data_IF_442077278541
#
_entry.id   IF_442077278541
#
_cell.length_a   1.000
_cell.length_b   1.000
_cell.length_c   1.000
_cell.angle_alpha   90.00
_cell.angle_beta   90.00
_cell.angle_gamma   90.00
#
_symmetry.space_group_name_H-M   'P 1'
#
loop_
_entity.id
_entity.type
_entity.pdbx_description
1 polymer ?
#
# COMPACT_ATOMS: atom_id res chain seq x y z
N UNK A 1 -35.96 -23.97 54.45
CA UNK A 1 -36.17 -23.06 53.66
C UNK A 1 -35.17 -23.07 52.59
N UNK A 2 -35.39 -23.69 51.62
CA UNK A 2 -34.40 -24.16 50.49
C UNK A 2 -34.58 -23.30 49.75
N UNK A 3 -33.86 -22.01 49.21
CA UNK A 3 -33.37 -21.70 47.81
C UNK A 3 -32.85 -22.27 46.33
N UNK A 4 -33.75 -22.55 46.01
CA UNK A 4 -33.63 -22.97 44.10
C UNK A 4 -33.36 -22.31 43.57
N UNK A 5 -32.14 -22.19 43.17
CA UNK A 5 -32.07 -21.04 41.88
C UNK A 5 -32.11 -21.49 41.11
N UNK A 6 -32.33 -20.83 40.26
CA UNK A 6 -33.55 -20.70 38.95
C UNK A 6 -32.68 -20.32 38.02
N UNK A 7 -31.77 -21.49 37.51
CA UNK A 7 -30.83 -21.97 36.20
C UNK A 7 -31.17 -22.10 34.97
N UNK A 8 -32.32 -21.82 34.86
CA UNK A 8 -32.96 -22.07 33.59
C UNK A 8 -33.16 -21.56 32.35
N UNK A 9 -32.79 -19.89 32.62
CA UNK A 9 -33.25 -19.03 31.42
C UNK A 9 -32.42 -18.47 30.85
N UNK A 10 -30.67 -19.14 30.46
CA UNK A 10 -29.50 -18.39 29.66
C UNK A 10 -30.71 -18.83 27.69
N UNK A 11 -30.89 -17.85 26.86
CA UNK A 11 -31.22 -17.85 25.61
C UNK A 11 -29.68 -18.79 25.20
N UNK A 12 -29.85 -19.37 24.34
CA UNK A 12 -28.63 -19.80 22.95
C UNK A 12 -28.11 -18.32 22.81
N UNK A 13 -27.02 -17.80 23.12
CA UNK A 13 -26.35 -16.78 22.22
C UNK A 13 -26.31 -17.56 20.53
N UNK A 14 -27.03 -16.79 20.12
CA UNK A 14 -26.73 -16.87 18.57
C UNK A 14 -25.43 -16.31 18.21
N UNK A 15 -24.85 -16.88 17.81
CA UNK A 15 -23.24 -15.93 17.25
C UNK A 15 -23.89 -16.16 15.77
N UNK A 16 -23.17 -14.70 15.26
CA UNK A 16 -24.00 -14.12 14.28
C UNK A 16 -23.00 -15.31 12.82
N UNK A 17 -23.51 -15.43 11.80
CA UNK A 17 -22.56 -16.49 11.19
C UNK A 17 -20.99 -16.19 10.66
N UNK A 18 -20.37 -17.03 10.66
CA UNK A 18 -18.98 -16.15 10.25
C UNK A 18 -18.92 -16.34 9.32
N UNK A 19 -18.39 -15.19 9.00
CA UNK A 19 -18.15 -14.52 7.17
C UNK A 19 -17.19 -14.74 6.72
N UNK A 20 -16.91 -15.70 5.62
CA UNK A 20 -15.48 -16.05 5.09
C UNK A 20 -15.20 -14.92 3.58
N UNK A 21 -13.75 -14.39 4.17
CA UNK A 21 -12.94 -13.44 2.93
C UNK A 21 -12.19 -14.09 2.44
N UNK A 22 -12.09 -14.50 0.72
CA UNK A 22 -10.81 -14.51 0.24
C UNK A 22 -10.28 -13.29 -0.23
N UNK A 23 -8.81 -13.07 0.17
CA UNK A 23 -8.04 -12.00 -1.01
C UNK A 23 -7.32 -12.67 -2.00
N UNK A 24 -6.97 -12.03 -3.12
CA UNK A 24 -6.69 -12.55 -3.80
C UNK A 24 -5.44 -11.83 -3.89
N UNK A 25 -4.11 -11.96 -4.09
CA UNK A 25 -2.55 -11.53 -4.51
C UNK A 25 -1.35 -12.08 -4.73
N UNK A 26 -0.76 -11.48 -5.65
CA UNK A 26 0.41 -12.43 -5.80
C UNK A 26 1.76 -12.93 -4.91
N UNK A 27 2.17 -12.02 -3.90
CA UNK A 27 2.64 -12.88 -2.68
C UNK A 27 2.26 -11.83 -1.62
N UNK A 28 2.90 -12.84 -0.64
CA UNK A 28 3.40 -12.12 0.64
C UNK A 28 4.87 -11.92 1.34
N UNK A 29 6.52 -12.36 0.35
CA UNK A 29 7.05 -12.29 0.49
C UNK A 29 8.23 -11.43 0.57
N UNK A 30 7.33 -10.09 -0.83
CA UNK A 30 8.58 -9.43 -0.52
C UNK A 30 8.01 -8.39 0.20
N UNK A 31 8.64 -7.28 0.76
CA UNK A 31 7.76 -6.79 1.66
C UNK A 31 7.24 -4.98 0.93
N UNK A 32 6.40 -4.95 1.29
CA UNK A 32 5.61 -3.83 0.41
C UNK A 32 4.76 -3.27 1.61
N UNK A 33 3.82 -2.14 0.93
CA UNK A 33 3.31 -0.80 1.60
C UNK A 33 1.42 -1.81 1.84
N UNK A 34 1.17 -2.41 0.40
CA UNK A 34 0.48 -3.42 -0.17
C UNK A 34 0.24 -4.76 0.90
N UNK A 35 1.53 -5.29 1.09
CA UNK A 35 1.55 -6.69 2.16
C UNK A 35 1.21 -6.21 3.15
N UNK A 36 2.09 -5.06 3.41
CA UNK A 36 1.87 -4.68 4.90
C UNK A 36 0.33 -4.25 5.27
N UNK A 37 -0.30 -3.59 4.62
CA UNK A 37 -2.32 -3.51 4.92
C UNK A 37 -2.76 -4.24 4.91
N UNK A 38 -2.34 -5.41 3.93
CA UNK A 38 -3.24 -6.71 3.42
C UNK A 38 -2.86 -7.58 5.13
N UNK A 39 -1.75 -7.95 5.02
CA UNK A 39 -1.01 -8.40 6.71
C UNK A 39 -2.24 -8.26 8.07
N UNK A 40 -1.83 -6.72 7.96
CA UNK A 40 -2.82 -5.55 9.13
C UNK A 40 -4.49 -6.10 9.03
N UNK A 41 -5.02 -5.93 7.82
CA UNK A 41 -6.43 -6.07 7.82
C UNK A 41 -6.77 -7.57 8.14
N UNK A 42 -5.44 -8.49 7.59
CA UNK A 42 -6.10 -10.27 7.87
C UNK A 42 -5.99 -10.39 9.13
N UNK A 43 -5.02 -9.91 9.75
CA UNK A 43 -4.92 -10.12 11.56
C UNK A 43 -5.90 -9.75 12.11
N UNK A 44 -5.87 -8.24 12.16
CA UNK A 44 -7.38 -7.87 12.59
C UNK A 44 -8.44 -8.67 12.75
N UNK A 45 -8.97 -8.79 11.65
CA UNK A 45 -10.19 -9.53 11.28
C UNK A 45 -10.15 -11.07 11.71
N UNK A 46 -8.87 -11.47 11.40
CA UNK A 46 -9.27 -12.92 11.76
C UNK A 46 -9.02 -12.91 13.79
N UNK A 47 -8.44 -12.25 14.40
CA UNK A 47 -8.47 -12.09 15.62
C UNK A 47 -9.59 -11.37 16.30
N UNK A 48 -10.03 -10.49 15.71
CA UNK A 48 -11.37 -9.05 16.57
C UNK A 48 -12.77 -9.63 15.95
N UNK A 49 -12.72 -10.65 14.95
CA UNK A 49 -14.17 -10.51 14.49
C UNK A 49 -14.34 -12.20 14.41
N UNK A 50 -16.00 -12.16 13.72
CA UNK A 50 -16.31 -13.28 13.09
C UNK A 50 -16.34 -13.52 11.87
N UNK A 51 -14.96 -13.44 11.77
CA UNK A 51 -14.41 -13.84 10.08
C UNK A 51 -13.61 -14.57 9.93
N UNK A 52 -13.62 -16.02 8.85
CA UNK A 52 -12.77 -16.89 8.32
C UNK A 52 -11.81 -16.60 6.96
N UNK A 53 -10.88 -15.80 7.41
CA UNK A 53 -9.80 -15.02 6.53
C UNK A 53 -9.23 -16.08 5.78
N UNK A 54 -8.95 -16.34 4.33
CA UNK A 54 -8.38 -16.85 3.48
C UNK A 54 -7.52 -15.70 2.78
N UNK A 55 -6.24 -16.16 2.15
CA UNK A 55 -5.40 -15.26 1.49
C UNK A 55 -4.92 -16.65 0.15
N UNK A 56 -5.32 -16.10 -1.20
CA UNK A 56 -4.96 -16.81 -2.43
C UNK A 56 -3.54 -16.46 -2.85
N UNK A 57 -2.40 -16.89 -3.03
CA UNK A 57 -1.23 -16.70 -3.69
C UNK A 57 -1.00 -17.26 -4.84
N UNK A 58 -0.61 -16.37 -6.03
CA UNK A 58 -0.32 -16.84 -7.12
C UNK A 58 1.27 -17.26 -7.53
N UNK A 59 2.24 -16.12 -6.39
CA UNK A 59 3.22 -16.34 -6.87
C UNK A 59 4.11 -16.82 -5.43
N UNK A 60 5.35 -17.08 -5.03
CA UNK A 60 6.24 -17.29 -4.04
C UNK A 60 6.04 -19.16 -2.96
N UNK A 61 5.75 -19.58 -3.96
CA UNK A 61 5.85 -20.74 -3.13
C UNK A 61 6.58 -21.51 -2.14
N UNK A 62 6.80 -21.53 -1.12
CA UNK A 62 7.45 -21.98 -0.22
C UNK A 62 8.34 -20.93 0.46
N UNK A 63 7.94 -19.74 -0.46
CA UNK A 63 8.68 -18.37 0.50
C UNK A 63 7.99 -17.90 1.78
N UNK A 64 7.93 -17.60 3.15
CA UNK A 64 7.43 -17.35 4.07
C UNK A 64 6.91 -15.97 3.87
N UNK A 65 5.59 -15.34 4.40
CA UNK A 65 5.42 -14.18 4.49
C UNK A 65 6.33 -13.14 5.26
N UNK A 66 6.83 -11.77 4.60
CA UNK A 66 7.70 -11.09 5.10
C UNK A 66 7.58 -9.91 6.26
N UNK A 67 5.60 -10.35 6.42
CA UNK A 67 4.90 -9.70 7.84
C UNK A 67 4.62 -10.58 8.77
N UNK A 68 4.38 -10.99 9.76
CA UNK A 68 3.94 -11.98 10.47
C UNK A 68 2.24 -12.28 10.47
N UNK A 69 2.06 -13.56 10.16
CA UNK A 69 0.24 -13.47 10.06
C UNK A 69 -0.06 -14.30 11.25
N UNK A 70 -1.71 -13.84 11.54
CA UNK A 70 -1.89 -14.92 12.49
C UNK A 70 -2.29 -15.81 12.17
N UNK A 71 -2.14 -17.21 12.97
CA UNK A 71 -2.47 -18.37 13.12
C UNK A 71 -3.80 -19.01 12.29
N UNK A 72 -4.75 -17.81 12.43
CA UNK A 72 -6.16 -17.53 12.07
C UNK A 72 -6.06 -17.91 10.59
N UNK A 73 -5.38 -16.98 10.18
CA UNK A 73 -5.53 -16.75 8.59
C UNK A 73 -4.56 -17.94 7.94
N UNK A 74 -5.74 -18.28 7.04
CA UNK A 74 -5.18 -19.56 6.01
C UNK A 74 -4.82 -18.95 4.69
N UNK A 75 -3.74 -19.33 4.33
CA UNK A 75 -3.11 -18.69 3.06
C UNK A 75 -3.21 -20.18 2.04
N UNK A 76 -3.61 -20.24 0.86
CA UNK A 76 -3.90 -20.98 -0.30
C UNK A 76 -2.83 -20.72 -1.35
N UNK A 77 -2.08 -21.40 -1.43
CA UNK A 77 -0.91 -21.33 -2.57
C UNK A 77 -1.77 -21.94 -3.86
N UNK A 78 -1.87 -20.92 -5.14
CA UNK A 78 -1.95 -21.53 -6.42
C UNK A 78 -1.12 -21.74 -7.68
N UNK A 79 0.09 -21.82 -7.19
CA UNK A 79 0.66 -22.24 -7.75
C UNK A 79 0.99 -21.78 -9.39
N UNK A 80 1.13 -20.43 -9.95
CA UNK A 80 0.90 -19.98 -11.33
C UNK A 80 2.01 -19.78 -11.33
N UNK A 81 2.81 -18.99 -10.55
CA UNK A 81 4.44 -18.42 -10.87
C UNK A 81 4.70 -17.18 -12.31
N UNK A 82 3.61 -16.65 -11.51
CA UNK A 82 4.21 -15.36 -12.51
C UNK A 82 5.25 -14.00 -12.54
N UNK A 83 6.23 -14.63 -11.66
CA UNK A 83 7.81 -14.19 -11.30
C UNK A 83 8.90 -14.73 -12.29
N UNK A 84 8.41 -16.34 -13.20
CA UNK A 84 9.18 -16.21 -14.51
C UNK A 84 8.94 -15.78 -15.49
N UNK A 85 8.01 -15.35 -15.59
CA UNK A 85 7.67 -13.80 -17.15
C UNK A 85 8.98 -12.63 -16.78
N UNK A 86 9.70 -12.59 -15.75
CA UNK A 86 10.51 -11.26 -15.40
C UNK A 86 11.51 -11.52 -16.64
N UNK A 87 12.13 -12.72 -16.70
CA UNK A 87 13.35 -13.06 -17.07
C UNK A 87 13.01 -13.26 -18.62
N UNK A 88 11.95 -14.10 -19.27
CA UNK A 88 11.35 -14.03 -20.58
C UNK A 88 11.37 -12.70 -21.15
N UNK A 89 12.31 -12.99 -23.00
CA UNK A 89 11.78 -11.53 -24.00
C UNK A 89 10.89 -11.87 -24.42
N UNK A 90 10.35 -10.26 -24.71
CA UNK A 90 8.77 -9.67 -25.07
C UNK A 90 7.80 -10.97 -25.98
N UNK A 91 8.63 -11.53 -26.77
CA UNK A 91 7.83 -12.25 -27.57
C UNK A 91 7.59 -14.03 -26.79
N UNK A 92 8.16 -14.41 -26.07
CA UNK A 92 7.74 -15.56 -25.08
C UNK A 92 7.35 -15.14 -24.51
N UNK A 93 6.79 -13.82 -23.89
CA UNK A 93 6.33 -13.47 -22.46
C UNK A 93 5.06 -13.49 -23.06
N UNK A 94 4.45 -13.02 -24.28
CA UNK A 94 3.13 -12.55 -24.09
C UNK A 94 2.19 -14.40 -24.54
N UNK A 95 2.47 -14.96 -25.17
CA UNK A 95 1.83 -16.77 -25.54
C UNK A 95 1.66 -16.96 -23.85
N UNK A 96 3.38 -17.23 -23.45
CA UNK A 96 3.12 -17.65 -21.93
C UNK A 96 2.26 -17.01 -20.87
N UNK A 97 2.24 -15.46 -20.80
CA UNK A 97 1.04 -14.77 -19.85
C UNK A 97 -0.42 -15.46 -20.34
N UNK A 98 -0.50 -15.65 -21.54
CA UNK A 98 -1.97 -16.03 -21.66
C UNK A 98 -2.29 -17.45 -21.62
N UNK A 99 -1.71 -18.34 -21.57
CA UNK A 99 -1.59 -19.59 -20.91
C UNK A 99 -1.50 -19.61 -19.29
N UNK A 100 -0.57 -18.98 -18.22
CA UNK A 100 -0.46 -18.66 -16.97
C UNK A 100 -2.03 -18.22 -16.43
N UNK A 101 -2.58 -17.17 -17.27
CA UNK A 101 -3.87 -16.03 -17.23
C UNK A 101 -5.01 -17.43 -17.58
N UNK A 102 -4.87 -18.60 -18.04
CA UNK A 102 -6.17 -19.24 -18.28
C UNK A 102 -5.96 -20.37 -17.15
N UNK A 103 -4.42 -20.99 -16.64
CA UNK A 103 -4.24 -21.59 -15.87
C UNK A 103 -5.00 -21.26 -14.51
N UNK A 104 -4.71 -19.79 -13.97
CA UNK A 104 -5.03 -19.15 -13.07
C UNK A 104 -6.39 -18.84 -13.21
N UNK A 105 -7.27 -18.14 -13.91
CA UNK A 105 -8.52 -18.47 -14.01
C UNK A 105 -8.95 -19.57 -13.99
N UNK A 106 -8.87 -20.94 -13.81
CA UNK A 106 -9.44 -22.56 -13.44
C UNK A 106 -8.76 -22.55 -11.87
N UNK A 107 -7.99 -22.70 -12.22
CA UNK A 107 -7.17 -22.62 -10.56
C UNK A 107 -8.00 -21.47 -9.30
N UNK A 108 -8.21 -20.36 -9.30
CA UNK A 108 -9.00 -19.79 -8.76
C UNK A 108 -10.23 -20.12 -8.57
N UNK A 109 -11.10 -20.11 -10.08
CA UNK A 109 -12.34 -20.68 -9.90
C UNK A 109 -12.36 -21.68 -9.05
N UNK A 110 -11.43 -22.84 -9.17
CA UNK A 110 -11.83 -24.37 -8.39
C UNK A 110 -12.05 -24.11 -6.49
N UNK A 111 -10.57 -23.23 -6.89
CA UNK A 111 -10.59 -22.68 -5.12
C UNK A 111 -11.65 -21.82 -4.38
N UNK A 112 -12.31 -20.86 -5.27
CA UNK A 112 -13.52 -19.99 -4.99
C UNK A 112 -14.85 -20.89 -4.21
N UNK A 113 -15.01 -21.85 -5.76
CA UNK A 113 -16.29 -23.13 -5.71
C UNK A 113 -16.04 -24.23 -4.48
N UNK A 114 -14.33 -24.17 -3.82
CA UNK A 114 -14.57 -25.10 -3.29
C UNK A 114 -14.49 -24.41 -1.95
N UNK A 115 -14.06 -22.87 -1.26
CA UNK A 115 -13.76 -22.28 -0.05
C UNK A 115 -15.52 -21.63 0.43
N UNK A 116 -16.42 -21.38 -0.91
CA UNK A 116 -17.49 -20.62 -0.72
C UNK A 116 -17.36 -19.22 -0.13
N UNK A 117 -16.58 -18.68 -0.35
CA UNK A 117 -16.39 -17.28 0.48
C UNK A 117 -17.72 -16.28 0.30
N UNK A 118 -17.98 -15.46 1.37
CA UNK A 118 -19.03 -14.96 1.15
C UNK A 118 -18.43 -13.30 0.40
N UNK A 119 -17.20 -13.37 0.59
CA UNK A 119 -16.46 -12.11 0.13
C UNK A 119 -15.27 -12.22 -0.98
N UNK A 120 -15.10 -11.96 -1.95
CA UNK A 120 -13.75 -12.26 -2.48
C UNK A 120 -13.22 -11.16 -2.84
N UNK A 121 -11.71 -10.79 -2.44
CA UNK A 121 -11.25 -9.08 -2.60
C UNK A 121 -9.83 -9.41 -3.60
N UNK A 122 -10.17 -9.12 -4.36
CA UNK A 122 -9.13 -8.52 -5.49
C UNK A 122 -8.21 -7.81 -5.41
N UNK A 123 -6.88 -7.64 -4.90
CA UNK A 123 -5.73 -6.23 -4.71
C UNK A 123 -5.22 -5.74 -6.51
N UNK A 124 -6.31 -5.62 -6.87
CA UNK A 124 -6.43 -5.52 -8.90
C UNK A 124 -5.41 -5.89 -9.37
N UNK A 125 -4.68 -6.73 -9.13
CA UNK A 125 -3.68 -7.68 -9.78
C UNK A 125 -3.88 -7.94 -11.36
N UNK A 126 -3.63 -9.38 -11.57
CA UNK A 126 -3.62 -10.12 -12.59
C UNK A 126 -5.25 -10.72 -12.95
N UNK A 127 -5.70 -10.97 -12.07
CA UNK A 127 -7.16 -11.23 -11.04
C UNK A 127 -8.18 -10.73 -11.94
N UNK A 128 -8.17 -9.08 -11.76
CA UNK A 128 -9.47 -8.21 -12.29
C UNK A 128 -9.99 -8.85 -13.80
N UNK A 129 -8.91 -9.12 -14.75
CA UNK A 129 -9.34 -9.66 -15.63
C UNK A 129 -10.39 -10.39 -15.91
N UNK A 130 -10.58 -11.32 -14.85
CA UNK A 130 -11.99 -12.19 -15.08
C UNK A 130 -12.46 -12.48 -13.80
N UNK A 131 -12.05 -11.77 -12.85
CA UNK A 131 -12.64 -12.43 -11.27
C UNK A 131 -14.28 -12.05 -11.51
N UNK A 132 -14.34 -11.50 -12.10
CA UNK A 132 -15.74 -10.53 -11.69
C UNK A 132 -16.73 -11.71 -13.11
N UNK A 133 -16.08 -12.42 -13.37
CA UNK A 133 -17.27 -13.32 -14.32
C UNK A 133 -17.03 -15.02 -13.53
N UNK A 134 -16.40 -14.93 -12.55
CA UNK A 134 -16.59 -16.06 -12.02
C UNK A 134 -18.00 -16.66 -11.19
N UNK A 135 -18.05 -17.66 -10.89
CA UNK A 135 -20.18 -17.79 -10.63
C UNK A 135 -19.69 -18.68 -9.00
N UNK A 136 -19.10 -17.96 -8.21
CA UNK A 136 -19.06 -18.74 -6.96
C UNK A 136 -19.70 -18.82 -6.11
N UNK A 137 -20.74 -17.29 -6.00
CA UNK A 137 -21.46 -16.57 -5.39
C UNK A 137 -21.12 -15.46 -4.66
N UNK A 138 -19.82 -15.23 -4.15
CA UNK A 138 -19.32 -14.44 -3.51
C UNK A 138 -19.57 -13.13 -3.90
N UNK A 139 -19.74 -11.60 -3.37
CA UNK A 139 -19.06 -10.48 -3.95
C UNK A 139 -18.19 -10.25 -3.91
N UNK A 140 -18.03 -9.27 -4.77
CA UNK A 140 -16.67 -9.28 -5.41
C UNK A 140 -16.05 -7.53 -5.20
N UNK A 141 -15.17 -7.52 -4.41
CA UNK A 141 -14.84 -6.30 -4.18
C UNK A 141 -13.10 -5.82 -4.65
N UNK A 142 -12.75 -4.74 -5.31
CA UNK A 142 -11.44 -4.89 -5.79
C UNK A 142 -10.86 -3.77 -5.16
N UNK A 143 -9.80 -3.56 -4.52
CA UNK A 143 -8.92 -2.57 -3.47
C UNK A 143 -8.20 -2.10 -4.21
N UNK A 144 -7.54 -0.81 -4.50
CA UNK A 144 -6.68 -0.20 -4.98
C UNK A 144 -5.60 0.38 -3.94
N UNK A 145 -4.80 0.02 -4.32
CA UNK A 145 -3.81 0.77 -3.23
C UNK A 145 -2.35 1.72 -3.58
N UNK A 146 -3.13 2.02 -4.86
CA UNK A 146 -2.08 3.36 -5.67
C UNK A 146 -3.20 4.28 -6.26
N UNK A 147 -2.93 5.40 -6.61
CA UNK A 147 -3.89 6.38 -7.33
C UNK A 147 -3.83 6.07 -8.71
N UNK A 148 -4.66 6.58 -9.21
CA UNK A 148 -5.59 6.18 -10.66
C UNK A 148 -4.37 6.66 -11.73
N UNK A 149 -3.67 7.62 -11.21
CA UNK A 149 -2.75 8.48 -12.25
C UNK A 149 -1.56 7.55 -12.41
N UNK A 150 -1.18 7.00 -11.05
CA UNK A 150 -0.13 6.22 -11.58
C UNK A 150 0.14 4.69 -11.18
N UNK A 151 -1.18 3.94 -11.37
CA UNK A 151 -1.44 2.81 -11.78
C UNK A 151 -1.35 2.10 -13.28
N UNK A 152 -0.07 1.70 -12.58
CA UNK A 152 0.85 0.81 -14.32
C UNK A 152 1.04 1.92 -15.03
N UNK A 153 1.58 3.17 -14.39
CA UNK A 153 2.29 3.70 -15.31
C UNK A 153 3.29 3.26 -15.86
N UNK A 154 2.82 3.32 -17.46
CA UNK A 154 4.01 3.28 -18.61
C UNK A 154 4.72 4.33 -18.37
N UNK A 155 6.11 4.25 -18.11
CA UNK A 155 6.82 5.41 -17.93
C UNK A 155 6.86 6.09 -18.94
N UNK A 156 7.19 7.61 -18.61
CA UNK A 156 6.88 8.97 -20.04
C UNK A 156 7.79 8.92 -20.31
N UNK A 157 8.76 7.89 -20.90
CA UNK A 157 9.82 7.66 -21.55
C UNK A 157 9.67 7.60 -22.99
N UNK A 158 9.41 8.50 -24.00
CA UNK A 158 8.74 8.69 -25.04
C UNK A 158 7.95 8.73 -25.70
N UNK A 159 7.30 9.37 -25.96
CA UNK A 159 5.52 9.43 -26.72
C UNK A 159 5.78 8.92 -28.16
N UNK A 160 5.29 7.87 -27.88
CA UNK A 160 5.04 6.50 -29.02
C UNK A 160 3.69 6.66 -28.36
N UNK A 161 2.92 6.92 -29.79
CA UNK A 161 1.31 7.00 -30.40
C UNK A 161 0.87 5.59 -30.02
N UNK A 162 1.84 4.37 -30.16
CA UNK A 162 0.98 3.12 -30.11
C UNK A 162 0.99 3.29 -28.61
N UNK A 163 1.79 3.69 -27.76
CA UNK A 163 2.40 2.89 -26.34
C UNK A 163 1.06 3.64 -25.70
N UNK A 164 0.42 5.19 -26.04
CA UNK A 164 -0.70 6.00 -25.70
C UNK A 164 -1.99 5.09 -25.94
N UNK A 165 -1.80 4.68 -27.01
CA UNK A 165 -3.66 4.25 -27.88
C UNK A 165 -3.61 2.79 -26.39
N UNK A 166 -2.08 2.14 -26.66
CA UNK A 166 -2.76 0.82 -25.26
C UNK A 166 -3.03 0.98 -24.73
N UNK A 167 -2.61 2.00 -23.80
CA UNK A 167 -2.38 2.66 -22.13
C UNK A 167 -4.05 3.09 -22.43
N UNK A 168 -4.53 3.95 -23.11
CA UNK A 168 -6.30 3.90 -23.69
C UNK A 168 -6.94 3.19 -23.12
N UNK A 169 -7.01 1.84 -24.24
CA UNK A 169 -7.22 0.84 -24.37
C UNK A 169 -7.33 -0.14 -23.11
N UNK A 170 -6.31 -0.09 -22.58
CA UNK A 170 -6.32 -0.88 -21.28
C UNK A 170 -6.94 -0.28 -20.43
N UNK A 171 -7.06 1.23 -20.09
CA UNK A 171 -7.84 1.95 -19.03
C UNK A 171 -9.51 1.71 -19.08
N UNK A 172 -9.60 1.57 -20.45
CA UNK A 172 -10.80 1.47 -20.98
C UNK A 172 -11.48 -0.08 -20.40
N UNK A 173 -10.53 -0.84 -20.95
CA UNK A 173 -10.92 -2.47 -20.18
C UNK A 173 -10.95 -2.25 -18.87
N UNK A 174 -10.07 -2.19 -17.96
CA UNK A 174 -9.59 -2.04 -16.67
C UNK A 174 -11.36 -1.15 -15.63
N UNK A 175 -11.53 -0.31 -16.80
CA UNK A 175 -12.79 0.61 -16.35
C UNK A 175 -13.91 -0.51 -16.41
N UNK A 176 -14.22 -1.23 -17.53
CA UNK A 176 -14.80 -1.85 -17.75
C UNK A 176 -15.51 -3.14 -16.83
N UNK A 177 -14.26 -3.62 -15.95
CA UNK A 177 -14.14 -5.02 -15.17
C UNK A 177 -14.45 -4.12 -13.38
N UNK A 178 -13.62 -2.97 -13.49
CA UNK A 178 -14.29 -2.32 -12.08
C UNK A 178 -15.87 -2.18 -12.03
N UNK A 179 -16.62 -1.53 -13.14
CA UNK A 179 -18.03 -1.63 -13.12
C UNK A 179 -18.75 -2.54 -12.72
N UNK A 180 -18.09 -3.70 -13.00
CA UNK A 180 -19.00 -5.02 -12.57
C UNK A 180 -18.31 -5.39 -11.60
N UNK A 181 -17.48 -5.18 -10.53
CA UNK A 181 -17.25 -5.23 -8.97
C UNK A 181 -18.74 -4.87 -8.06
N UNK A 182 -19.15 -5.35 -7.40
CA UNK A 182 -19.97 -4.80 -6.33
C UNK A 182 -19.57 -3.96 -5.60
N UNK A 183 -18.13 -3.52 -4.85
CA UNK A 183 -17.45 -2.60 -4.43
C UNK A 183 -15.95 -2.09 -5.02
N UNK A 184 -15.53 -1.03 -5.17
CA UNK A 184 -14.55 -0.67 -5.94
C UNK A 184 -13.90 0.32 -4.79
N UNK A 185 -13.05 -0.06 -3.93
CA UNK A 185 -12.47 0.71 -2.94
C UNK A 185 -11.18 1.24 -3.19
N UNK A 186 -10.82 2.54 -2.76
CA UNK A 186 -9.74 3.61 -3.06
C UNK A 186 -9.46 4.16 -2.03
N UNK A 187 -8.70 4.69 -1.80
CA UNK A 187 -7.86 4.98 -0.19
C UNK A 187 -8.01 6.88 0.10
N UNK A 188 -8.34 7.72 -0.61
CA UNK A 188 -8.57 8.62 -0.49
C UNK A 188 -9.98 9.45 -1.41
N UNK A 189 -10.61 10.73 -1.00
CA UNK A 189 -11.56 10.72 -1.51
C UNK A 189 -11.14 12.11 -2.74
N UNK A 190 -9.95 12.32 -2.90
CA UNK A 190 -9.25 12.87 -4.24
C UNK A 190 -8.93 11.93 -5.17
N UNK A 191 -8.78 10.91 -4.78
CA UNK A 191 -9.26 9.29 -5.67
C UNK A 191 -9.92 8.71 -6.06
N UNK A 192 -10.94 8.62 -5.41
CA UNK A 192 -12.24 8.50 -5.89
C UNK A 192 -13.02 9.53 -6.74
N UNK A 193 -12.50 11.14 -6.69
CA UNK A 193 -12.95 11.82 -7.61
C UNK A 193 -12.14 11.81 -9.14
N UNK A 194 -10.65 10.98 -9.06
CA UNK A 194 -10.44 10.61 -10.07
C UNK A 194 -11.04 9.29 -11.20
N UNK A 195 -11.96 8.73 -10.75
CA UNK A 195 -12.96 7.78 -11.40
C UNK A 195 -14.56 7.81 -11.50
N UNK A 196 -14.75 9.47 -12.31
CA UNK A 196 -16.12 9.79 -12.53
C UNK A 196 -16.84 8.65 -13.42
N UNK A 197 -16.30 7.66 -14.17
CA UNK A 197 -17.26 6.92 -14.84
C UNK A 197 -17.85 5.39 -13.88
N UNK A 198 -17.54 5.31 -12.30
CA UNK A 198 -18.07 4.47 -11.42
C UNK A 198 -18.90 4.84 -10.74
N UNK A 199 -19.45 4.15 -10.15
CA UNK A 199 -20.49 4.85 -9.05
C UNK A 199 -20.44 3.63 -8.38
N UNK A 200 -19.73 2.70 -7.88
CA UNK A 200 -19.59 1.48 -7.10
C UNK A 200 -18.31 2.15 -5.88
N UNK A 201 -17.80 2.97 -6.34
CA UNK A 201 -16.58 3.59 -5.50
C UNK A 201 -16.84 3.65 -3.64
N UNK A 202 -16.14 2.85 -2.80
CA UNK A 202 -15.85 3.44 -1.82
C UNK A 202 -14.63 3.59 -1.07
N UNK A 203 -14.59 4.80 -0.91
CA UNK A 203 -13.27 5.65 0.10
C UNK A 203 -13.13 5.06 1.30
N UNK A 204 -11.41 3.83 1.81
CA UNK A 204 -11.48 2.88 3.03
C UNK A 204 -10.41 3.28 2.85
N UNK A 205 -9.74 4.34 4.22
CA UNK A 205 -8.44 4.44 4.04
C UNK A 205 -7.54 3.40 4.92
N UNK A 206 -6.77 3.00 4.39
CA UNK A 206 -5.69 2.22 4.96
C UNK A 206 -5.67 2.18 6.59
N UNK A 207 -5.40 0.69 7.31
CA UNK A 207 -5.35 0.70 8.79
C UNK A 207 -3.51 1.69 9.48
N UNK A 208 -3.44 1.64 10.16
CA UNK A 208 -2.10 1.72 10.95
C UNK A 208 -1.83 0.10 11.75
N UNK A 209 -0.60 -0.26 10.76
CA UNK A 209 -0.04 -1.12 10.92
C UNK A 209 0.61 -1.27 12.48
N UNK A 210 0.39 -0.35 13.65
CA UNK A 210 0.66 -0.76 14.92
C UNK A 210 0.00 0.51 15.96
N UNK A 211 -0.01 0.36 17.29
CA UNK A 211 -1.15 1.31 17.96
C UNK A 211 0.18 2.08 18.78
N UNK A 212 0.48 3.08 18.48
CA UNK A 212 1.59 3.75 19.30
C UNK A 212 1.01 3.67 20.76
N UNK A 213 1.41 2.91 21.98
CA UNK A 213 1.43 2.90 23.18
C UNK A 213 1.34 4.56 24.15
N UNK A 214 2.92 5.03 23.21
CA UNK A 214 3.51 6.35 24.31
C UNK A 214 3.55 7.17 22.68
N UNK A 215 4.04 8.50 23.05
CA UNK A 215 4.28 9.47 22.23
C UNK A 215 5.97 9.77 22.02
N UNK A 216 6.61 10.69 21.11
CA UNK A 216 7.39 11.42 20.96
C UNK A 216 7.14 12.28 22.03
N UNK A 217 8.58 12.95 22.80
CA UNK A 217 8.48 14.11 23.53
C UNK A 217 9.16 15.03 23.29
N UNK A 218 9.43 15.00 21.47
CA UNK A 218 9.79 15.60 20.77
C UNK A 218 11.21 16.89 21.29
N UNK A 219 12.20 16.13 21.91
CA UNK A 219 13.10 17.26 22.56
C UNK A 219 14.39 16.49 21.50
N UNK A 220 14.38 16.03 21.26
CA UNK A 220 15.36 15.45 19.98
C UNK A 220 15.97 16.32 18.62
N UNK A 221 16.42 17.15 18.54
CA UNK A 221 16.50 17.61 17.25
C UNK A 221 16.90 16.94 15.98
N UNK A 222 15.93 16.24 15.46
CA UNK A 222 15.99 14.91 14.70
C UNK A 222 14.76 15.10 13.58
N UNK A 223 15.10 15.51 12.28
CA UNK A 223 13.93 15.29 11.78
C UNK A 223 13.94 14.09 10.75
N UNK A 224 13.48 13.07 10.75
CA UNK A 224 12.98 12.28 9.73
C UNK A 224 12.10 11.71 8.20
N UNK A 225 12.61 10.92 7.61
CA UNK A 225 12.14 10.69 6.70
C UNK A 225 12.13 9.06 5.90
N UNK A 226 11.05 8.73 5.55
CA UNK A 226 11.23 7.37 5.14
C UNK A 226 10.18 6.57 4.19
N UNK A 227 11.24 5.63 3.68
CA UNK A 227 10.95 5.48 2.21
C UNK A 227 11.58 4.50 1.14
N UNK A 228 11.08 4.14 0.07
CA UNK A 228 12.09 3.84 -1.01
C UNK A 228 13.17 4.86 -1.30
N UNK A 229 14.55 4.46 -1.63
CA UNK A 229 15.50 5.29 -2.58
C UNK A 229 15.33 5.68 -4.04
N UNK A 230 13.90 6.45 -4.27
CA UNK A 230 13.43 6.31 -5.91
C UNK A 230 13.04 7.94 -5.97
N UNK A 231 12.16 7.73 -7.28
CA UNK A 231 12.19 9.45 -7.62
C UNK A 231 11.41 9.81 -6.91
N UNK A 232 9.95 9.15 -7.11
CA UNK A 232 8.14 8.78 -6.00
C UNK A 232 8.88 9.71 -5.38
N UNK A 233 9.57 9.13 -3.82
CA UNK A 233 9.83 9.88 -2.87
C UNK A 233 10.29 11.36 -2.60
N UNK A 234 11.06 11.40 -3.71
CA UNK A 234 11.68 13.10 -4.19
C UNK A 234 12.63 13.53 -2.77
N UNK A 235 13.41 12.82 -2.63
CA UNK A 235 14.60 12.74 -1.70
C UNK A 235 15.28 13.54 -2.35
N UNK A 236 15.65 13.72 -3.67
CA UNK A 236 16.54 15.16 -4.06
C UNK A 236 16.11 16.35 -3.67
N UNK A 237 14.74 16.46 -3.79
CA UNK A 237 14.21 17.68 -2.95
C UNK A 237 14.39 18.15 -1.83
N UNK A 238 13.82 16.61 -0.86
CA UNK A 238 14.58 16.77 0.84
C UNK A 238 15.63 17.37 0.49
N UNK A 239 16.89 16.73 -0.11
CA UNK A 239 18.61 17.16 0.31
C UNK A 239 18.42 18.80 0.17
N UNK A 240 17.97 19.15 -1.31
CA UNK A 240 17.59 20.73 -1.58
C UNK A 240 16.73 21.97 -0.50
N UNK A 241 15.90 21.29 0.30
CA UNK A 241 15.66 22.04 1.67
C UNK A 241 16.87 21.91 2.76
N UNK A 242 17.17 20.60 2.46
CA UNK A 242 18.18 20.30 3.95
C UNK A 242 19.39 21.31 3.84
N UNK A 243 19.65 21.84 2.75
CA UNK A 243 20.89 22.32 2.26
C UNK A 243 20.72 23.31 2.86
N UNK A 244 19.06 24.31 3.01
CA UNK A 244 18.83 25.67 3.66
C UNK A 244 18.41 25.76 4.70
N UNK A 245 18.08 24.75 5.46
CA UNK A 245 18.13 24.52 7.01
C UNK A 245 19.17 24.20 8.18
N UNK A 246 20.37 23.08 7.05
CA UNK A 246 21.07 22.82 8.03
C UNK A 246 22.28 23.12 8.45
N UNK A 247 22.36 25.00 7.40
CA UNK A 247 23.58 25.99 7.85
C UNK A 247 23.01 27.05 8.75
N UNK A 248 21.41 27.46 8.94
CA UNK A 248 20.86 27.87 9.79
C UNK A 248 20.55 27.33 11.17
N UNK A 249 20.53 26.09 11.09
CA UNK A 249 20.34 24.88 12.53
C UNK A 249 21.56 23.73 12.58
N UNK A 250 22.39 24.15 12.88
CA UNK A 250 23.66 23.27 12.90
C UNK A 250 23.20 21.97 13.86
N UNK A 251 22.52 22.27 14.77
CA UNK A 251 22.20 21.19 15.93
C UNK A 251 21.38 20.08 15.25
N UNK A 252 20.45 20.74 14.24
CA UNK A 252 20.22 19.40 14.01
C UNK A 252 19.99 18.64 12.80
N UNK A 253 19.62 16.99 13.34
CA UNK A 253 20.07 16.04 12.04
C UNK A 253 19.01 15.95 11.36
N UNK A 254 19.08 15.07 9.81
CA UNK A 254 17.86 14.95 9.10
C UNK A 254 18.14 13.33 9.02
N UNK A 255 18.01 12.42 9.37
CA UNK A 255 18.28 10.89 8.58
C UNK A 255 16.64 10.46 8.25
N UNK A 256 16.80 9.83 7.02
CA UNK A 256 15.95 9.01 5.59
C UNK A 256 16.61 7.82 6.04
N UNK A 257 15.46 6.87 5.96
CA UNK A 257 15.22 5.71 6.62
C UNK A 257 15.00 5.08 5.10
N UNK A 258 15.34 4.10 4.75
CA UNK A 258 15.20 3.54 3.28
C UNK A 258 15.69 2.30 2.23
N UNK A 259 14.34 1.81 1.47
CA UNK A 259 15.38 0.49 0.91
C UNK A 259 15.93 1.15 -0.83
N UNK A 260 16.91 0.97 -1.06
CA UNK A 260 17.85 1.13 -2.70
C UNK A 260 18.57 1.48 -2.69
N UNK A 261 18.76 2.48 -4.23
CA UNK A 261 20.24 2.86 -4.05
C UNK A 261 20.20 4.25 -3.92
N UNK A 262 21.28 4.35 -2.66
CA UNK A 262 21.62 5.48 -2.05
C UNK A 262 22.60 6.96 -2.74
N UNK A 263 23.36 6.05 -3.81
CA UNK A 263 24.79 6.30 -4.42
C UNK A 263 24.32 8.29 -5.56
N UNK A 264 23.37 8.54 -6.11
CA UNK A 264 22.35 9.31 -6.28
C UNK A 264 22.76 10.69 -5.25
N UNK A 265 21.68 10.08 -4.30
CA UNK A 265 21.58 11.09 -3.16
C UNK A 265 23.28 11.21 -2.36
N UNK A 266 23.79 10.87 -2.19
CA UNK A 266 25.47 10.65 -2.08
C UNK A 266 26.25 11.95 -2.48
N UNK A 267 25.91 11.69 -3.95
CA UNK A 267 26.67 12.75 -5.08
C UNK A 267 26.06 13.91 -4.45
N UNK A 268 24.50 14.07 -4.49
CA UNK A 268 23.87 15.31 -4.08
C UNK A 268 24.32 15.90 -2.71
N UNK A 269 24.56 14.90 -1.57
CA UNK A 269 25.11 15.74 -0.50
C UNK A 269 26.63 15.84 -0.26
N UNK A 270 26.90 15.00 -1.10
CA UNK A 270 28.62 15.81 -1.42
C UNK A 270 28.59 17.15 -2.21
N UNK A 271 27.70 17.23 -3.09
CA UNK A 271 28.08 18.49 -4.00
C UNK A 271 27.39 19.86 -3.35
N UNK A 272 26.65 19.22 -2.60
CA UNK A 272 25.78 20.62 -1.59
C UNK A 272 26.38 20.85 -0.63
N UNK A 273 27.64 20.23 0.20
CA UNK A 273 28.23 19.70 1.18
C UNK A 273 27.69 19.70 2.65
N UNK A 274 26.62 18.99 2.93
CA UNK A 274 25.52 18.77 3.57
C UNK A 274 25.60 18.16 4.85
N UNK A 275 25.55 19.16 6.08
CA UNK A 275 26.28 18.69 7.26
C UNK A 275 24.60 17.96 7.51
N UNK A 276 25.38 16.76 8.77
CA UNK A 276 24.13 16.22 9.73
C UNK A 276 22.96 15.46 9.10
N UNK A 277 23.18 15.12 7.54
CA UNK A 277 22.93 14.07 7.05
C UNK A 277 22.73 12.47 6.83
N UNK A 278 21.88 12.26 7.22
CA UNK A 278 22.30 10.02 7.49
C UNK A 278 21.38 9.49 6.58
N UNK A 279 21.66 8.71 5.59
CA UNK A 279 21.13 8.31 4.58
C UNK A 279 21.41 6.89 5.16
N UNK A 280 20.30 6.51 6.14
CA UNK A 280 20.38 5.11 6.26
C UNK A 280 19.53 3.88 5.61
N UNK A 281 19.28 2.53 6.06
CA UNK A 281 18.94 1.62 5.17
C UNK A 281 17.59 1.26 6.17
N UNK A 282 16.90 0.44 5.34
CA UNK A 282 15.77 0.21 5.89
C UNK A 282 15.45 -0.57 7.44
N UNK A 283 15.04 -0.13 8.14
CA UNK A 283 14.68 -0.33 9.49
C UNK A 283 13.63 -1.01 9.69
N UNK A 284 13.17 -2.41 10.57
CA UNK A 284 11.86 -3.25 11.11
C UNK A 284 11.54 -2.17 12.03
N UNK A 285 12.52 -1.48 12.99
CA UNK A 285 12.09 -0.73 13.85
C UNK A 285 11.93 0.46 13.96
N UNK A 286 10.77 1.02 12.73
CA UNK A 286 10.30 2.41 12.57
C UNK A 286 9.71 3.07 13.68
N UNK A 287 8.98 2.42 14.29
CA UNK A 287 8.66 2.43 15.92
C UNK A 287 9.45 3.44 16.57
N UNK A 288 10.50 3.02 16.87
CA UNK A 288 11.27 3.80 17.69
C UNK A 288 12.19 4.84 16.93
N UNK A 289 12.11 4.74 15.82
CA UNK A 289 12.91 5.96 14.62
C UNK A 289 11.62 7.24 14.91
N UNK A 290 10.14 6.83 15.26
CA UNK A 290 9.54 8.13 15.01
C UNK A 290 9.66 8.04 16.56
N UNK A 291 9.72 7.44 17.39
CA UNK A 291 9.81 8.12 18.92
C UNK A 291 11.39 9.00 19.44
N UNK A 292 12.33 8.71 18.50
CA UNK A 292 13.15 9.16 18.54
C UNK A 292 13.64 11.11 18.15
N UNK A 293 12.26 11.04 17.22
CA UNK A 293 12.00 11.76 16.55
C UNK A 293 11.40 13.92 16.53
N UNK A 294 11.51 14.80 16.53
CA UNK A 294 10.74 15.74 16.43
C UNK A 294 9.80 16.27 15.63
N UNK A 295 10.38 15.81 14.16
CA UNK A 295 9.61 16.56 12.89
C UNK A 295 9.84 14.87 11.76
N UNK A 296 8.67 14.65 11.10
CA UNK A 296 8.69 14.02 10.16
C UNK A 296 8.19 14.80 9.20
N UNK A 297 9.41 13.72 7.49
CA UNK A 297 9.07 15.24 6.32
C UNK A 297 8.60 14.08 5.07
N UNK A 298 7.90 14.44 4.03
CA UNK A 298 7.44 13.93 3.20
C UNK A 298 7.83 14.87 2.20
N UNK A 299 8.74 14.15 1.65
CA UNK A 299 8.82 14.66 -0.15
C UNK A 299 8.58 14.29 -1.31
N UNK A 300 7.81 13.26 -1.06
CA UNK A 300 7.02 12.35 -2.01
C UNK A 300 6.55 13.39 -3.44
N UNK A 301 6.69 12.78 -4.32
CA UNK A 301 6.21 13.56 -5.71
C UNK A 301 4.59 13.13 -5.76
N UNK A 302 4.18 11.66 -5.60
CA UNK A 302 3.00 11.06 -5.47
C UNK A 302 2.74 10.07 -4.62
N UNK A 303 2.09 9.65 -3.86
CA UNK A 303 1.43 8.80 -3.09
C UNK A 303 0.27 8.11 -3.69
N UNK A 304 0.04 6.50 -2.78
CA UNK A 304 -1.33 6.08 -2.55
C UNK A 304 -1.95 6.61 -1.50
N UNK A 305 -1.43 6.61 -0.20
CA UNK A 305 -2.20 6.93 1.15
C UNK A 305 -0.91 8.21 1.59
N UNK A 306 -0.02 7.06 1.79
CA UNK A 306 1.46 8.44 2.38
C UNK A 306 1.05 7.48 4.00
N UNK A 307 1.51 5.90 3.94
CA UNK A 307 1.43 5.18 5.21
C UNK A 307 2.58 5.81 6.24
N UNK A 308 3.94 6.50 6.33
CA UNK A 308 4.81 6.45 6.66
C UNK A 308 4.50 7.67 7.53
N UNK A 309 3.42 8.93 6.88
CA UNK A 309 3.32 9.90 7.36
C UNK A 309 1.96 9.88 8.82
N UNK A 310 1.22 8.79 8.39
CA UNK A 310 0.04 8.20 9.28
C UNK A 310 0.67 7.60 10.32
N UNK A 311 1.55 6.78 10.39
CA UNK A 311 2.94 5.74 11.09
C UNK A 311 3.36 7.02 12.48
N UNK A 312 3.80 8.80 11.38
CA UNK A 312 4.77 8.90 12.22
C UNK A 312 3.61 10.06 13.33
N UNK A 313 2.31 10.56 13.05
CA UNK A 313 2.01 11.24 13.75
C UNK A 313 1.02 10.14 14.77
N UNK A 314 0.72 8.91 14.53
CA UNK A 314 0.10 8.06 15.53
C UNK A 314 1.34 7.91 16.70
N UNK A 315 2.92 8.46 16.21
CA UNK A 315 3.81 8.18 17.40
C UNK A 315 3.75 9.79 17.84
N UNK A 316 2.89 10.39 17.65
CA UNK A 316 3.09 12.21 18.60
C UNK A 316 3.69 13.19 17.13
N UNK A 317 4.16 12.29 16.65
CA UNK A 317 5.40 13.47 15.70
C UNK A 317 4.79 14.05 14.43
N UNK A 318 5.28 15.76 14.51
CA UNK A 318 4.28 16.16 13.42
C UNK A 318 4.90 15.80 12.13
N UNK A 319 3.98 16.13 11.31
CA UNK A 319 4.14 16.23 10.08
C UNK A 319 4.47 17.16 8.78
N UNK A 320 5.33 17.17 8.19
CA UNK A 320 5.53 18.56 7.61
C UNK A 320 5.73 17.48 5.73
N UNK A 321 4.77 17.75 4.72
CA UNK A 321 4.80 17.47 3.33
C UNK A 321 4.40 17.90 2.25
N UNK A 322 4.83 17.90 1.49
CA UNK A 322 3.77 18.09 0.02
C UNK A 322 3.00 18.09 -0.42
N UNK A 323 1.98 18.67 -0.47
CA UNK A 323 0.77 18.98 -1.29
C UNK A 323 0.39 17.82 -2.32
N UNK A 324 1.17 16.82 -2.30
CA UNK A 324 1.13 15.28 -3.67
C UNK A 324 0.12 15.04 -3.60
N UNK A 325 -0.51 14.81 -4.68
CA UNK A 325 -1.50 14.17 -5.66
C UNK A 325 -1.93 12.90 -4.16
N UNK A 326 -2.66 12.68 -3.96
CA UNK A 326 -3.44 11.34 -3.47
C UNK A 326 -3.01 10.96 -1.62
N UNK A 327 -3.62 10.42 -0.59
CA UNK A 327 -2.94 11.11 0.83
C UNK A 327 -2.80 11.55 1.44
N UNK A 328 -1.96 12.17 1.61
CA UNK A 328 -1.01 13.69 2.37
C UNK A 328 -1.95 14.36 2.84
N UNK A 329 -2.99 15.21 1.75
CA UNK A 329 -4.05 15.84 2.18
C UNK A 329 -5.17 14.95 2.77
N UNK A 330 -5.18 13.94 2.70
CA UNK A 330 -6.54 13.06 3.25
C UNK A 330 -5.75 12.92 4.78
N UNK A 331 -4.68 12.96 4.68
CA UNK A 331 -4.05 12.88 6.32
C UNK A 331 -4.19 13.50 6.84
N UNK A 332 -3.27 14.94 6.69
CA UNK A 332 -2.52 16.13 7.51
C UNK A 332 -4.01 17.08 6.88
N UNK A 333 -4.40 17.56 7.84
CA UNK A 333 -5.51 18.62 8.20
C UNK A 333 -5.05 20.09 7.92
N UNK A 334 -5.68 20.95 7.10
CA UNK A 334 -5.17 22.19 7.07
C UNK A 334 -5.36 22.92 8.35
N UNK A 335 -4.28 24.04 8.35
CA UNK A 335 -4.22 24.67 9.59
C UNK A 335 -3.97 24.68 11.23
N UNK A 336 -4.48 23.01 11.69
CA UNK A 336 -4.07 23.15 12.73
C UNK A 336 -3.23 21.57 13.82
N UNK A 337 -2.40 21.19 12.76
CA UNK A 337 -1.68 20.48 13.05
C UNK A 337 0.20 19.99 12.28
N UNK A 338 -0.24 20.56 10.99
CA UNK A 338 0.83 20.34 9.78
C UNK A 338 1.04 21.29 8.87
N UNK A 339 1.97 21.44 8.51
CA UNK A 339 2.44 22.77 7.54
C UNK A 339 2.53 21.70 5.80
N UNK A 340 1.50 22.33 4.95
CA UNK A 340 2.01 22.33 3.65
C UNK A 340 2.90 23.21 2.72
N UNK A 341 3.65 22.37 1.89
CA UNK A 341 4.71 23.24 1.18
C UNK A 341 3.98 22.88 -0.46
N UNK A 342 4.23 24.11 -1.14
CA UNK A 342 3.75 23.94 -2.48
C UNK A 342 4.94 23.40 -3.45
N UNK A 343 4.54 21.85 -3.96
CA UNK A 343 6.23 21.97 -5.04
C UNK A 343 6.26 22.99 -6.18
N UNK A 344 7.17 23.47 -6.06
CA UNK A 344 7.69 24.22 -7.33
C UNK A 344 7.76 23.61 -8.59
N UNK A 345 7.51 23.68 -9.54
CA UNK A 345 8.02 22.59 -10.76
C UNK A 345 8.94 23.02 -11.26
N UNK A 346 10.17 22.06 -10.72
CA UNK A 346 11.26 21.82 -11.36
C UNK A 346 11.38 21.32 -12.65
N UNK A 347 12.17 22.61 -13.49
CA UNK A 347 12.51 21.69 -14.57
C UNK A 347 14.22 21.69 -14.78
N UNK A 348 14.77 20.50 -14.71
CA UNK A 348 15.68 19.82 -14.99
C UNK A 348 15.83 18.66 -13.63
N UNK A 349 15.87 17.50 -13.97
CA UNK A 349 16.14 16.04 -13.08
C UNK A 349 16.66 15.83 -14.65
N UNK A 350 17.93 14.95 -14.73
CA UNK A 350 18.63 14.43 -15.11
C UNK A 350 17.88 13.00 -15.74
N UNK A 351 17.27 12.77 -16.87
CA UNK A 351 16.54 11.64 -17.64
C UNK A 351 17.87 10.47 -17.35
N UNK A 352 17.66 9.48 -16.59
CA UNK A 352 18.04 8.00 -17.14
C UNK A 352 17.26 7.06 -17.80
#
# INVERSE_FOLDING_TARGET
>A
MERTDDESNKQPVILPPMIRIAYCTPSLHIPGGVERVLTTKANYLAENGNYDIYILLTDGKGKPPCYTLSPKVKIIQLDIDFEELWELPLWKKVPVYLKKQRIYRRKLSAALSHLKPDITVSLLRREINFITSLKDGSKKIGELHVNRKNYRNFEKNESNFIKELFAKLWMKSLVRHLKKLDKFVVLSEEDRANWPELQNVKVISNPLPFQSGTFSDLNNKRITAAGRYTYQKGFDLLLEAWSKVCNRHPDWELHIYGKGDKTTYQVLAGKWKLKNLFLENATPDMLCKYHESSIFVSSSRFEGFGMVIAEAMACGVPAVSFACPCGPKDIIGTGKTDYWSKMEKQKNWPKK
#
